data_IF_151958949259
#
_entry.id   IF_151958949259
#
_cell.length_a   1.000
_cell.length_b   1.000
_cell.length_c   1.000
_cell.angle_alpha   90.00
_cell.angle_beta   90.00
_cell.angle_gamma   90.00
#
_symmetry.space_group_name_H-M   'P 1'
#
loop_
_entity.id
_entity.type
_entity.pdbx_description
1 polymer ?
#
# COMPACT_ATOMS: atom_id res chain seq x y z
N UNK A 1 9.25 23.28 -9.90
CA UNK A 1 8.93 21.78 -10.37
C UNK A 1 7.35 21.82 -9.65
N UNK A 2 6.31 21.36 -10.67
CA UNK A 2 4.85 20.72 -9.92
C UNK A 2 5.35 19.39 -10.15
N UNK A 3 5.34 19.09 -8.65
CA UNK A 3 5.12 17.96 -7.86
C UNK A 3 4.51 16.49 -8.69
N UNK A 4 4.67 15.87 -9.02
CA UNK A 4 3.75 14.75 -9.55
C UNK A 4 2.56 14.30 -9.46
N UNK A 5 1.59 13.81 -9.60
CA UNK A 5 0.09 13.84 -9.32
C UNK A 5 0.57 12.76 -8.58
N UNK A 6 0.30 12.03 -7.23
CA UNK A 6 0.07 11.36 -6.18
C UNK A 6 -1.26 10.65 -6.57
N UNK A 7 -0.55 9.11 -6.85
CA UNK A 7 -1.92 8.48 -6.93
C UNK A 7 -2.32 7.38 -5.46
N UNK A 8 -1.44 7.78 -4.56
CA UNK A 8 -1.14 7.05 -3.41
C UNK A 8 -3.02 6.03 -2.82
N UNK A 9 -3.10 5.00 -2.93
CA UNK A 9 -4.30 4.37 -2.92
C UNK A 9 -5.08 4.11 -1.49
N UNK A 10 -4.59 4.70 -0.38
CA UNK A 10 -5.17 5.13 0.84
C UNK A 10 -5.76 5.98 1.07
N UNK A 11 -5.39 7.06 -0.21
CA UNK A 11 -6.35 8.29 0.22
C UNK A 11 -7.73 8.42 0.15
N UNK A 12 -8.11 7.45 -0.77
CA UNK A 12 -9.76 7.32 -1.24
C UNK A 12 -10.44 6.47 -0.55
N UNK A 13 -9.80 5.67 0.50
CA UNK A 13 -10.75 4.60 1.57
C UNK A 13 -11.30 5.40 2.21
N UNK A 14 -12.35 4.99 2.66
CA UNK A 14 -13.18 6.17 3.63
C UNK A 14 -13.07 5.47 5.04
N UNK A 15 -13.29 6.75 5.72
CA UNK A 15 -13.23 6.83 7.05
C UNK A 15 -13.98 6.63 8.19
N UNK A 16 -15.24 6.71 7.34
CA UNK A 16 -16.27 6.93 8.54
C UNK A 16 -16.68 5.72 8.81
N UNK A 17 -18.22 5.70 9.72
CA UNK A 17 -18.46 4.38 10.44
C UNK A 17 -19.92 3.97 9.32
N UNK A 18 -19.74 4.24 8.72
CA UNK A 18 -21.67 4.14 7.42
C UNK A 18 -20.90 2.93 6.91
N UNK A 19 -22.12 1.86 6.87
CA UNK A 19 -21.84 0.73 6.61
C UNK A 19 -21.64 0.44 5.08
N UNK A 20 -21.80 1.26 4.02
CA UNK A 20 -20.92 1.25 3.08
C UNK A 20 -19.19 2.07 3.24
N UNK A 21 -18.91 2.62 3.98
CA UNK A 21 -17.70 2.88 4.28
C UNK A 21 -16.80 1.55 4.66
N UNK A 22 -17.58 1.31 5.79
CA UNK A 22 -17.06 0.11 6.27
C UNK A 22 -17.10 -1.59 5.17
N UNK A 23 -18.07 -1.58 4.15
CA UNK A 23 -17.86 -2.66 2.99
C UNK A 23 -16.67 -1.95 1.85
N UNK A 24 -16.14 -0.86 1.63
CA UNK A 24 -15.31 -0.19 0.72
C UNK A 24 -14.06 -0.39 1.32
N UNK A 25 -13.65 -0.13 2.54
CA UNK A 25 -12.92 -0.52 3.27
C UNK A 25 -12.33 -2.10 3.50
N UNK A 26 -13.33 -2.84 3.71
CA UNK A 26 -12.90 -4.04 3.76
C UNK A 26 -12.65 -4.59 2.54
N UNK A 27 -13.15 -4.26 1.02
CA UNK A 27 -12.81 -4.71 0.00
C UNK A 27 -11.40 -4.35 -0.06
N UNK A 28 -11.12 -2.98 0.55
CA UNK A 28 -9.74 -2.72 0.12
C UNK A 28 -8.95 -3.15 0.50
N UNK A 29 -9.01 -3.54 2.09
CA UNK A 29 -7.96 -4.74 2.71
C UNK A 29 -7.81 -6.08 2.49
N UNK A 30 -8.85 -6.70 1.79
CA UNK A 30 -8.71 -7.77 1.37
C UNK A 30 -8.22 -7.77 0.09
N UNK A 31 -8.35 -7.13 -1.08
CA UNK A 31 -8.02 -7.20 -2.57
C UNK A 31 -6.17 -6.05 -2.29
N UNK A 32 -5.92 -5.42 -2.05
CA UNK A 32 -5.04 -4.68 -1.76
C UNK A 32 -3.63 -5.27 -1.84
N UNK A 33 -3.78 -6.70 -1.36
CA UNK A 33 -2.40 -7.21 -0.70
C UNK A 33 -2.05 -7.61 -2.28
N UNK A 34 -2.75 -8.21 -3.34
CA UNK A 34 -2.65 -8.57 -4.69
C UNK A 34 -1.79 -7.67 -5.10
N UNK A 35 -2.24 -6.42 -4.98
CA UNK A 35 -1.26 -5.20 -5.81
C UNK A 35 0.03 -5.29 -5.10
N UNK A 36 -0.01 -5.03 -3.90
CA UNK A 36 1.63 -5.69 -2.86
C UNK A 36 2.15 -6.50 -3.81
N UNK A 37 1.74 -7.84 -3.60
CA UNK A 37 2.35 -8.88 -4.45
C UNK A 37 3.23 -8.57 -5.28
N UNK A 38 2.27 -7.98 -6.53
CA UNK A 38 2.73 -7.18 -7.93
C UNK A 38 3.57 -6.63 -7.64
N UNK A 39 3.58 -5.34 -7.14
CA UNK A 39 4.51 -4.25 -7.05
C UNK A 39 5.86 -4.86 -6.34
N UNK A 40 5.41 -5.89 -5.39
CA UNK A 40 7.42 -6.76 -4.68
C UNK A 40 7.93 -7.45 -5.72
N UNK A 41 6.72 -8.08 -6.38
CA UNK A 41 7.64 -9.09 -7.29
C UNK A 41 6.67 -9.57 -8.81
N UNK A 42 7.27 -8.37 -9.32
CA UNK A 42 6.16 -8.56 -10.95
C UNK A 42 6.33 -9.89 -11.77
N UNK A 43 7.90 -10.39 -11.33
CA UNK A 43 8.11 -11.48 -12.40
C UNK A 43 8.09 -13.01 -11.20
N UNK A 44 8.44 -13.35 -10.37
CA UNK A 44 8.59 -14.34 -9.75
C UNK A 44 7.23 -14.69 -8.70
N UNK A 45 6.41 -13.54 -7.93
CA UNK A 45 5.28 -13.37 -7.48
C UNK A 45 5.72 -14.05 -5.81
N UNK A 46 4.86 -13.79 -4.95
CA UNK A 46 5.15 -14.03 -3.74
C UNK A 46 4.37 -15.50 -3.33
N UNK A 47 5.02 -15.94 -2.30
CA UNK A 47 5.00 -17.38 -1.23
C UNK A 47 4.01 -16.97 -0.82
N UNK A 48 3.36 -18.54 -0.08
CA UNK A 48 2.54 -18.49 0.59
C UNK A 48 2.83 -17.92 2.24
N UNK A 49 4.18 -17.61 2.27
CA UNK A 49 4.40 -17.02 3.58
C UNK A 49 4.22 -15.91 3.51
N UNK A 50 4.88 -15.08 2.46
CA UNK A 50 4.61 -13.63 2.31
C UNK A 50 3.32 -13.05 1.70
N UNK A 51 2.29 -13.36 1.51
CA UNK A 51 1.19 -12.95 0.73
C UNK A 51 0.57 -12.64 2.24
N UNK A 52 0.52 -13.73 3.43
CA UNK A 52 -0.19 -13.28 4.46
C UNK A 52 0.82 -12.14 5.68
N UNK A 53 1.84 -12.06 5.41
CA UNK A 53 2.56 -11.08 5.71
C UNK A 53 2.28 -9.60 5.65
N UNK A 54 2.23 -9.53 3.79
CA UNK A 54 2.00 -8.53 3.46
C UNK A 54 0.39 -7.45 3.82
N UNK A 55 -0.36 -8.64 3.76
CA UNK A 55 -1.95 -8.94 4.68
C UNK A 55 -1.86 -7.74 6.06
N UNK A 56 -0.75 -8.54 6.40
CA UNK A 56 -0.88 -8.38 8.06
C UNK A 56 -0.30 -6.96 8.06
N UNK A 57 1.00 -6.04 7.29
CA UNK A 57 1.59 -5.17 7.59
C UNK A 57 0.79 -4.46 6.57
N UNK A 58 -0.46 -4.60 5.98
CA UNK A 58 -1.49 -3.21 5.09
C UNK A 58 -2.13 -2.84 6.16
N UNK A 59 -2.96 -4.33 7.13
CA UNK A 59 -3.88 -4.14 8.12
C UNK A 59 -3.20 -2.80 9.29
N UNK A 60 -1.92 -3.52 9.30
CA UNK A 60 -1.55 -2.74 11.05
C UNK A 60 -1.27 -1.12 10.37
N UNK A 61 -0.72 -1.12 9.18
CA UNK A 61 -0.17 0.35 8.61
C UNK A 61 -1.80 0.79 8.22
N UNK A 62 -2.67 0.21 7.94
CA UNK A 62 -4.18 0.85 8.04
C UNK A 62 -4.54 1.34 9.57
N UNK A 63 -4.69 0.37 10.20
CA UNK A 63 -5.29 0.79 11.48
C UNK A 63 -4.42 2.21 11.90
N UNK A 64 -3.28 2.16 11.97
CA UNK A 64 -2.41 3.49 12.84
C UNK A 64 -2.28 4.80 12.19
N UNK A 65 -2.74 4.38 10.66
CA UNK A 65 -2.09 5.57 9.55
C UNK A 65 -3.73 6.09 8.86
N UNK A 66 -4.55 5.18 8.47
CA UNK A 66 -5.80 5.43 7.54
C UNK A 66 -5.65 6.13 6.78
N UNK A 67 -6.11 7.06 6.16
CA UNK A 67 -5.72 7.41 4.52
C UNK A 67 -5.12 8.28 4.57
N UNK A 68 -3.92 8.66 5.38
CA UNK A 68 -2.86 8.80 5.40
C UNK A 68 -1.70 7.64 5.36
N UNK A 69 -2.10 6.45 5.27
CA UNK A 69 -0.87 5.55 4.78
C UNK A 69 -0.15 5.78 3.47
N UNK A 70 0.81 5.18 3.55
CA UNK A 70 1.74 5.29 2.45
C UNK A 70 2.38 3.73 2.02
N UNK A 71 2.72 3.54 1.00
CA UNK A 71 3.30 2.06 0.49
C UNK A 71 4.88 2.14 1.62
N UNK A 72 5.43 3.64 2.06
CA UNK A 72 6.35 3.50 2.36
C UNK A 72 6.66 2.97 3.89
N UNK A 73 5.08 3.17 4.57
CA UNK A 73 4.66 2.75 5.90
C UNK A 73 4.49 1.20 5.67
N UNK A 74 4.20 0.59 4.66
CA UNK A 74 4.28 -0.59 4.56
C UNK A 74 5.92 -1.57 4.28
N UNK A 75 6.36 -0.15 3.96
CA UNK A 75 8.22 -0.99 3.90
C UNK A 75 8.66 -1.06 5.35
N UNK A 76 8.63 -0.18 5.57
CA UNK A 76 8.86 0.39 7.35
C UNK A 76 8.86 -0.67 8.37
N UNK A 77 7.11 -0.98 7.78
CA UNK A 77 6.51 -1.89 9.20
C UNK A 77 6.85 -3.09 8.90
N UNK A 78 7.42 -3.89 7.20
CA UNK A 78 8.43 -5.08 7.28
C UNK A 78 9.55 -5.24 7.32
N UNK A 79 10.09 -4.27 6.96
CA UNK A 79 11.59 -4.03 7.45
C UNK A 79 12.15 -4.11 9.19
N UNK A 80 10.81 -3.78 9.83
CA UNK A 80 11.30 -3.88 11.13
C UNK A 80 10.17 -5.34 12.14
N UNK A 81 10.65 -6.16 10.76
CA UNK A 81 10.40 -7.73 11.63
C UNK A 81 11.44 -7.96 12.49
N UNK A 82 11.16 -9.42 12.58
CA UNK A 82 11.88 -10.52 12.59
C UNK A 82 12.93 -11.27 11.46
N UNK A 83 11.52 -12.18 10.74
CA UNK A 83 11.29 -12.73 9.91
C UNK A 83 12.53 -12.22 8.97
N UNK A 84 12.98 -12.53 7.86
CA UNK A 84 14.02 -12.28 7.12
C UNK A 84 13.07 -11.81 5.70
N UNK A 85 12.17 -13.22 6.06
CA UNK A 85 11.30 -13.00 4.24
C UNK A 85 10.48 -11.87 4.49
N UNK A 86 10.54 -11.30 5.70
CA UNK A 86 9.51 -10.28 5.54
C UNK A 86 10.08 -8.68 5.27
N UNK A 87 11.30 -8.55 5.78
CA UNK A 87 12.35 -7.67 5.47
C UNK A 87 12.66 -7.51 4.17
N UNK A 88 12.72 -9.00 3.17
CA UNK A 88 13.33 -9.28 1.97
C UNK A 88 11.91 -8.31 1.07
N UNK A 89 10.59 -8.32 1.85
CA UNK A 89 9.14 -7.96 1.46
C UNK A 89 9.45 -6.40 1.49
N UNK A 90 9.99 -5.65 2.27
CA UNK A 90 9.78 -4.54 2.89
C UNK A 90 10.98 -3.95 1.71
N UNK A 91 12.49 -4.62 1.54
CA UNK A 91 13.10 -4.39 0.71
C UNK A 91 12.68 -4.06 -0.68
N UNK A 92 12.10 -5.75 -1.61
CA UNK A 92 11.49 -5.50 -2.37
C UNK A 92 10.28 -4.09 -2.89
N UNK A 93 9.76 -3.26 -1.94
CA UNK A 93 8.77 -2.51 -1.81
C UNK A 93 9.45 -1.10 -2.15
N UNK A 94 11.21 -1.40 -2.01
CA UNK A 94 11.60 -0.09 -1.67
C UNK A 94 11.69 1.08 -3.18
N UNK A 95 11.35 0.55 -4.13
CA UNK A 95 11.30 1.46 -5.62
C UNK A 95 9.84 2.32 -5.24
N UNK A 96 9.09 1.89 -4.58
CA UNK A 96 7.45 2.79 -4.55
C UNK A 96 7.57 3.50 -3.00
N UNK A 97 8.74 3.05 -2.29
CA UNK A 97 8.48 4.16 -0.77
C UNK A 97 8.93 5.82 -1.49
N UNK A 98 8.75 6.56 -0.75
CA UNK A 98 9.00 8.41 -0.48
C UNK A 98 10.81 8.26 -1.39
N UNK A 99 11.49 7.20 -0.97
CA UNK A 99 12.57 7.14 -1.28
C UNK A 99 13.76 6.26 -2.10
N UNK A 100 12.50 6.08 -3.18
CA UNK A 100 13.01 4.95 -4.09
C UNK A 100 12.14 5.86 -5.64
N UNK A 101 12.61 4.87 -6.55
CA UNK A 101 12.50 5.93 -7.84
C UNK A 101 10.97 6.76 -8.56
N UNK A 102 9.89 5.54 -7.46
CA UNK A 102 8.70 5.63 -8.00
C UNK A 102 7.88 6.18 -7.21
N UNK A 103 8.56 6.56 -5.71
CA UNK A 103 8.09 7.04 -4.49
C UNK A 103 7.20 8.13 -4.33
N UNK A 104 8.06 9.31 -5.76
CA UNK A 104 6.68 10.70 -5.47
C UNK A 104 5.52 10.71 -5.89
N UNK A 105 5.20 9.13 -6.53
CA UNK A 105 3.41 8.75 -7.02
C UNK A 105 3.04 8.81 -6.39
N UNK A 106 3.67 7.57 -5.14
CA UNK A 106 2.93 7.12 -3.67
C UNK A 106 2.69 7.64 -2.92
N UNK A 107 3.26 8.45 -2.47
CA UNK A 107 3.47 9.37 -1.32
C UNK A 107 2.39 10.85 -1.52
N UNK A 108 2.34 11.47 0.00
CA UNK A 108 1.36 11.97 -0.23
C UNK A 108 -0.06 12.15 -0.36
N UNK A 109 -0.99 12.80 -0.12
CA UNK A 109 -2.65 12.79 -0.85
C UNK A 109 -2.54 12.45 -1.88
N UNK A 110 -3.38 11.62 -2.26
CA UNK A 110 -3.83 10.97 -3.53
C UNK A 110 -4.69 12.82 -4.43
N UNK A 111 -4.00 12.93 -5.85
CA UNK A 111 -4.38 14.52 -6.09
C UNK A 111 -5.58 14.04 -7.84
N UNK A 112 -5.11 12.49 -8.09
CA UNK A 112 -6.17 12.23 -9.20
C UNK A 112 -7.12 10.66 -9.06
N UNK A 113 -7.84 11.18 -8.38
CA UNK A 113 -8.97 9.98 -8.64
C UNK A 113 -8.77 8.37 -10.16
N UNK A 114 -8.58 7.30 -9.10
CA UNK A 114 -8.10 6.22 -10.39
C UNK A 114 -9.74 5.63 -10.59
N UNK A 115 -10.68 6.32 -9.99
CA UNK A 115 -12.38 6.27 -10.63
C UNK A 115 -12.77 7.33 -11.15
N UNK A 116 -11.86 8.08 -11.61
CA UNK A 116 -13.18 9.20 -12.47
C UNK A 116 -12.26 9.42 -13.97
N UNK A 117 -10.69 9.27 -13.86
CA UNK A 117 -10.05 9.54 -15.30
C UNK A 117 -9.75 8.48 -16.44
N UNK A 118 -10.33 7.49 -16.16
CA UNK A 118 -10.04 6.16 -17.25
C UNK A 118 -11.04 5.83 -18.11
N UNK A 119 -12.04 6.70 -18.68
CA UNK A 119 -13.10 6.57 -19.35
C UNK A 119 -13.46 7.90 -19.84
#
# INVERSE_FOLDING_TARGET
MKNPVSINPFSEVPEDDSAKSIEARSDFLSNFPSILATMAAPQYGTSDLQQPMLQRALISVWQKKGAKAEITDIADWLSNREESYAKELGNMLFPFTKDGQHGRFFSGKAQLSLNSDMW
#
